data_IF_149161009722
#
_entry.id   IF_149161009722
#
_cell.length_a   1.000
_cell.length_b   1.000
_cell.length_c   1.000
_cell.angle_alpha   90.00
_cell.angle_beta   90.00
_cell.angle_gamma   90.00
#
_symmetry.space_group_name_H-M   'P 1'
#
loop_
_entity.id
_entity.type
_entity.pdbx_description
1 polymer ?
#
# COMPACT_ATOMS: atom_id res chain seq x y z
N UNK A 1 2.10 20.36 28.53
CA UNK A 1 3.29 20.36 27.31
C UNK A 1 2.75 19.41 26.44
N UNK A 2 3.11 19.66 24.86
CA UNK A 2 2.18 18.76 23.86
C UNK A 2 3.05 18.65 22.70
N UNK A 3 3.51 17.44 22.92
CA UNK A 3 4.19 17.35 21.42
C UNK A 3 3.39 17.27 19.74
N UNK A 4 3.75 17.94 18.86
CA UNK A 4 2.80 17.81 18.13
C UNK A 4 3.35 16.68 17.27
N UNK A 5 2.39 16.17 16.99
CA UNK A 5 2.42 14.76 15.98
C UNK A 5 2.11 15.37 14.33
N UNK A 6 3.04 15.05 13.60
CA UNK A 6 3.05 15.36 12.08
C UNK A 6 3.07 13.96 11.46
N UNK A 7 1.60 13.93 11.35
CA UNK A 7 1.44 12.33 10.20
C UNK A 7 1.74 12.70 8.65
N UNK A 8 2.60 11.59 8.01
CA UNK A 8 2.64 12.32 6.80
C UNK A 8 2.50 11.07 5.92
N UNK A 9 2.12 11.07 4.77
CA UNK A 9 1.63 10.29 3.79
C UNK A 9 2.48 9.05 3.25
N UNK A 10 3.42 9.20 3.55
CA UNK A 10 4.23 8.12 3.40
C UNK A 10 5.97 8.41 4.09
N UNK A 11 7.09 7.11 4.04
CA UNK A 11 8.32 7.52 4.55
C UNK A 11 9.14 8.40 3.94
N UNK A 12 8.64 8.63 1.90
CA UNK A 12 9.36 9.74 1.36
C UNK A 12 8.64 10.74 0.84
N UNK A 13 7.39 11.40 1.62
CA UNK A 13 6.83 12.12 1.38
C UNK A 13 7.48 13.58 1.54
N UNK A 14 6.97 14.47 0.92
CA UNK A 14 7.71 15.80 0.90
C UNK A 14 7.93 16.88 1.98
N UNK A 15 6.68 16.48 2.65
CA UNK A 15 6.33 16.62 4.24
C UNK A 15 7.57 15.95 5.19
N UNK A 16 7.63 15.10 4.85
CA UNK A 16 8.74 14.46 6.06
C UNK A 16 10.11 14.50 5.72
N UNK A 17 10.35 14.76 4.24
CA UNK A 17 11.79 14.83 3.64
C UNK A 17 12.29 16.96 4.30
N UNK A 18 11.19 17.36 4.31
CA UNK A 18 11.43 18.84 4.47
C UNK A 18 11.81 18.76 6.14
N UNK A 19 10.76 18.02 6.75
CA UNK A 19 10.72 17.53 8.09
C UNK A 19 12.74 17.64 8.62
N UNK A 20 13.15 16.25 8.04
CA UNK A 20 14.14 15.62 7.85
C UNK A 20 15.33 16.84 7.65
N UNK A 21 14.89 17.51 6.71
CA UNK A 21 16.43 18.39 6.43
C UNK A 21 16.42 19.23 7.31
N UNK A 22 15.28 19.71 8.02
CA UNK A 22 15.70 21.17 9.16
C UNK A 22 15.88 20.62 10.49
N UNK A 23 15.95 19.22 10.62
CA UNK A 23 16.01 18.79 11.84
C UNK A 23 17.88 18.22 11.85
N UNK A 24 18.00 17.44 10.42
CA UNK A 24 19.20 17.68 10.35
C UNK A 24 20.63 18.96 10.09
N UNK A 25 19.77 19.84 9.65
CA UNK A 25 20.11 21.28 10.21
C UNK A 25 20.43 21.68 11.52
N UNK A 26 19.69 21.01 12.20
CA UNK A 26 19.80 21.82 14.17
C UNK A 26 20.82 20.19 14.59
N UNK A 27 21.37 19.37 14.14
CA UNK A 27 21.68 17.98 15.25
C UNK A 27 20.96 17.35 15.27
N UNK A 28 19.52 17.29 15.44
CA UNK A 28 18.86 16.50 16.24
C UNK A 28 17.57 15.79 15.70
N UNK A 29 18.68 15.32 13.90
CA UNK A 29 18.11 14.17 13.93
C UNK A 29 18.31 13.15 14.14
N UNK A 30 17.49 11.79 14.76
CA UNK A 30 18.51 10.30 15.04
C UNK A 30 19.33 9.76 13.78
N UNK A 31 20.05 9.23 14.18
CA UNK A 31 21.09 8.80 12.99
C UNK A 31 20.22 6.91 12.57
N UNK A 32 19.15 6.62 13.27
CA UNK A 32 18.06 5.51 12.71
C UNK A 32 17.24 6.28 11.89
N UNK A 33 16.86 7.70 12.00
CA UNK A 33 16.50 8.05 11.17
C UNK A 33 16.42 8.62 9.75
N UNK A 34 18.07 8.14 9.39
CA UNK A 34 18.93 8.06 8.67
C UNK A 34 18.88 7.28 7.51
N UNK A 35 18.14 6.15 8.05
CA UNK A 35 18.21 4.85 7.69
C UNK A 35 17.58 4.81 6.22
N UNK A 36 17.75 4.51 5.06
CA UNK A 36 16.78 3.82 4.04
C UNK A 36 15.88 2.92 4.56
N UNK A 37 14.63 3.21 4.31
CA UNK A 37 13.47 2.21 4.99
C UNK A 37 13.55 1.06 3.52
N UNK A 38 13.58 0.11 3.62
CA UNK A 38 13.78 -0.99 2.43
C UNK A 38 12.53 -0.85 1.69
N UNK A 39 11.59 -0.65 0.99
CA UNK A 39 10.65 -0.77 0.43
C UNK A 39 10.27 -1.99 -0.02
N UNK A 40 9.60 -3.03 1.11
CA UNK A 40 9.89 -4.35 1.02
C UNK A 40 8.19 -4.75 0.18
N UNK A 41 7.29 -3.38 -0.21
CA UNK A 41 5.98 -3.83 -0.82
C UNK A 41 5.43 -2.91 -1.29
N UNK A 42 4.94 -3.11 -2.77
CA UNK A 42 4.23 -2.29 -3.47
C UNK A 42 2.32 -2.92 -3.76
N UNK A 43 1.75 -1.71 -3.11
CA UNK A 43 0.27 -2.47 -2.94
C UNK A 43 -0.72 -1.40 -3.05
N UNK A 44 -1.89 -2.07 -4.76
CA UNK A 44 -2.72 -1.20 -5.27
C UNK A 44 -3.64 -2.00 -3.95
N UNK A 45 -4.94 -0.53 -3.87
CA UNK A 45 -5.90 -1.21 -3.16
C UNK A 45 -7.33 -0.90 -3.95
N UNK A 46 -8.04 -0.54 -3.74
CA UNK A 46 -9.98 -0.41 -4.25
C UNK A 46 -10.80 -0.69 -3.41
N UNK A 47 -11.93 -0.70 -4.05
CA UNK A 47 -13.39 -0.94 -3.39
C UNK A 47 -14.20 -1.59 -5.22
N UNK A 48 -14.40 -2.46 -5.64
CA UNK A 48 -15.15 -2.81 -6.35
C UNK A 48 -16.61 -1.84 -6.61
N UNK A 49 -17.05 -1.83 -7.14
CA UNK A 49 -18.96 -1.71 -7.18
C UNK A 49 -19.50 -2.50 -6.53
N UNK A 50 -20.83 -2.15 -5.72
CA UNK A 50 -21.71 -3.00 -5.32
C UNK A 50 -22.07 -5.09 -5.78
N UNK A 51 -21.93 -5.88 -5.40
CA UNK A 51 -22.21 -7.29 -5.98
C UNK A 51 -23.30 -7.22 -5.36
N UNK A 52 -24.01 -8.38 -6.24
CA UNK A 52 -25.27 -9.12 -6.09
C UNK A 52 -25.21 -9.74 -4.71
N UNK A 53 -25.79 -9.74 -3.55
CA UNK A 53 -25.70 -10.65 -2.42
C UNK A 53 -26.17 -11.72 -2.16
N UNK A 54 -26.93 -12.41 -3.27
CA UNK A 54 -27.97 -13.55 -4.18
C UNK A 54 -26.42 -14.58 -4.30
N UNK A 55 -25.73 -13.85 -5.50
CA UNK A 55 -24.28 -14.40 -5.81
C UNK A 55 -23.24 -14.67 -4.67
N UNK A 56 -22.99 -13.65 -4.11
CA UNK A 56 -21.94 -13.72 -3.04
C UNK A 56 -22.70 -13.71 -1.49
N UNK A 57 -23.10 -14.54 -1.14
CA UNK A 57 -23.62 -14.41 0.12
C UNK A 57 -23.12 -13.95 1.46
N UNK A 58 -21.57 -13.70 1.48
CA UNK A 58 -20.84 -13.26 2.03
C UNK A 58 -20.73 -11.75 2.30
N UNK A 59 -21.80 -11.24 1.18
CA UNK A 59 -21.21 -9.40 1.57
C UNK A 59 -22.53 -9.47 2.66
N UNK A 60 -23.74 -10.32 3.36
CA UNK A 60 -25.01 -10.22 3.82
C UNK A 60 -24.11 -10.88 5.13
N UNK A 61 -23.19 -10.67 5.59
CA UNK A 61 -22.49 -11.60 7.25
C UNK A 61 -22.43 -10.13 7.78
N UNK A 62 -22.82 -10.42 9.11
CA UNK A 62 -22.48 -9.35 10.09
C UNK A 62 -21.25 -9.58 10.20
N UNK A 63 -20.31 -10.44 10.20
CA UNK A 63 -19.08 -10.04 10.27
C UNK A 63 -18.17 -9.70 9.27
N UNK A 64 -17.29 -8.83 9.35
CA UNK A 64 -16.42 -8.98 8.55
C UNK A 64 -15.23 -9.96 8.13
N UNK A 65 -15.52 -10.64 6.87
CA UNK A 65 -14.80 -11.41 6.45
C UNK A 65 -13.33 -10.96 5.57
N UNK A 66 -12.38 -11.16 5.98
CA UNK A 66 -10.81 -11.21 5.41
C UNK A 66 -10.52 -12.57 4.53
N UNK A 67 -10.09 -12.16 3.70
CA UNK A 67 -9.71 -13.10 2.51
C UNK A 67 -7.98 -12.58 2.18
N UNK A 68 -6.74 -13.65 2.61
CA UNK A 68 -5.53 -13.60 1.75
C UNK A 68 -5.55 -14.55 1.18
N UNK A 69 -5.34 -14.43 -0.15
CA UNK A 69 -4.33 -15.44 -0.94
C UNK A 69 -3.03 -15.05 -1.16
N UNK A 70 -2.07 -16.07 -0.84
CA UNK A 70 -0.66 -15.93 -0.71
C UNK A 70 -0.51 -16.73 -2.50
N UNK A 71 0.34 -16.35 -3.19
CA UNK A 71 0.72 -16.63 -4.56
C UNK A 71 1.80 -17.28 -3.83
N UNK A 72 2.26 -18.45 -4.78
CA UNK A 72 3.88 -19.26 -4.77
C UNK A 72 4.86 -18.11 -5.30
N UNK A 73 4.81 -17.08 -5.15
CA UNK A 73 5.36 -16.03 -5.74
C UNK A 73 5.57 -14.80 -4.68
N UNK A 74 6.80 -13.63 -4.74
CA UNK A 74 6.22 -12.56 -4.02
C UNK A 74 4.84 -11.74 -3.84
N UNK A 75 3.79 -12.39 -4.79
CA UNK A 75 2.85 -11.59 -4.50
C UNK A 75 1.24 -12.60 -4.29
N UNK A 76 0.47 -11.47 -3.27
CA UNK A 76 -0.69 -11.94 -2.57
C UNK A 76 -1.75 -10.65 -3.02
N UNK A 77 -3.29 -11.15 -3.16
CA UNK A 77 -4.12 -10.47 -3.08
C UNK A 77 -5.14 -10.67 -1.60
N UNK A 78 -5.40 -9.99 -0.82
CA UNK A 78 -6.99 -10.14 0.04
C UNK A 78 -7.93 -9.28 -0.47
N UNK A 79 -9.08 -9.61 0.02
CA UNK A 79 -10.68 -9.27 -0.19
C UNK A 79 -10.71 -9.42 1.28
N UNK A 80 -12.15 -8.18 1.21
CA UNK A 80 -12.74 -7.88 1.98
C UNK A 80 -14.24 -7.22 2.05
N UNK A 81 -15.24 -7.99 2.83
CA UNK A 81 -16.41 -7.74 2.31
C UNK A 81 -16.60 -6.40 3.44
N UNK A 82 -16.73 -5.33 2.77
CA UNK A 82 -17.56 -3.72 3.37
C UNK A 82 -19.16 -3.49 3.49
N UNK A 83 -19.49 -2.09 3.70
CA UNK A 83 -20.38 -2.02 4.31
C UNK A 83 -21.26 -1.84 2.58
N UNK A 84 -22.50 -1.94 2.31
CA UNK A 84 -23.40 -1.59 0.95
C UNK A 84 -23.42 -2.59 0.28
N UNK A 85 -22.83 -4.04 0.26
CA UNK A 85 -22.72 -5.02 -0.54
C UNK A 85 -21.58 -5.12 -1.56
N UNK A 86 -20.13 -4.33 -0.79
CA UNK A 86 -18.76 -4.01 -1.51
C UNK A 86 -17.67 -4.89 -0.90
N UNK A 87 -16.39 -5.42 -2.26
CA UNK A 87 -15.68 -5.58 -1.90
C UNK A 87 -14.41 -4.68 -2.04
N UNK A 88 -13.48 -4.43 -0.44
CA UNK A 88 -12.74 -3.88 -0.50
C UNK A 88 -11.48 -4.79 -1.11
N UNK A 89 -10.40 -4.50 -2.06
CA UNK A 89 -9.14 -5.42 -2.55
C UNK A 89 -8.17 -4.61 -2.38
N UNK A 90 -6.94 -5.97 -2.09
CA UNK A 90 -5.81 -5.22 -2.10
C UNK A 90 -4.98 -6.13 -2.63
N UNK A 91 -4.10 -5.51 -3.43
CA UNK A 91 -3.11 -6.38 -4.80
C UNK A 91 -1.49 -6.07 -4.01
N UNK A 92 -0.81 -6.89 -3.64
CA UNK A 92 0.70 -7.12 -3.22
C UNK A 92 1.91 -7.52 -3.93
N UNK A 93 2.80 -7.08 -4.34
CA UNK A 93 3.74 -7.64 -4.91
C UNK A 93 5.22 -7.28 -3.68
N UNK A 94 5.78 -7.93 -3.16
CA UNK A 94 7.02 -7.85 -2.49
C UNK A 94 7.99 -8.08 -3.14
N UNK A 95 8.65 -6.73 -2.85
CA UNK A 95 10.04 -6.54 -3.88
C UNK A 95 11.37 -6.90 -3.35
N UNK A 96 11.93 -7.31 -3.94
CA UNK A 96 13.49 -7.41 -3.70
C UNK A 96 14.43 -6.28 -3.66
N UNK A 97 15.52 -6.53 -3.35
CA UNK A 97 16.31 -5.39 -2.47
C UNK A 97 16.50 -4.25 -3.98
N UNK A 98 16.95 -5.19 -5.49
CA UNK A 98 16.92 -4.37 -6.19
C UNK A 98 15.77 -3.26 -7.28
N UNK A 99 14.73 -4.18 -7.08
CA UNK A 99 13.17 -3.37 -7.23
C UNK A 99 12.67 -2.59 -6.25
N UNK A 100 13.32 -2.63 -4.97
CA UNK A 100 12.96 -1.46 -4.32
C UNK A 100 13.39 -0.69 -4.38
N UNK A 101 15.10 -0.31 -4.47
CA UNK A 101 15.59 0.36 -4.69
C UNK A 101 15.70 1.79 -5.87
N UNK A 102 14.99 0.71 -7.15
CA UNK A 102 14.42 1.17 -7.86
C UNK A 102 12.67 2.00 -8.03
N UNK A 103 12.32 1.42 -7.20
CA UNK A 103 10.91 2.13 -6.57
C UNK A 103 11.06 3.39 -5.43
N UNK A 104 11.92 3.18 -4.70
CA UNK A 104 12.55 4.26 -3.85
C UNK A 104 12.73 5.18 -4.31
N UNK A 105 13.28 5.66 -5.59
CA UNK A 105 13.53 6.99 -6.81
C UNK A 105 12.26 7.45 -7.43
N UNK A 106 11.73 6.01 -7.61
CA UNK A 106 10.05 5.96 -8.54
C UNK A 106 8.56 6.51 -7.16
N UNK A 107 8.75 7.06 -6.54
CA UNK A 107 7.83 7.69 -5.75
C UNK A 107 7.27 8.96 -6.93
N UNK A 108 7.42 9.03 -7.72
CA UNK A 108 6.29 9.64 -8.76
C UNK A 108 4.87 8.75 -8.50
N UNK A 109 3.59 9.59 -9.08
CA UNK A 109 3.03 9.50 -7.94
C UNK A 109 2.07 8.23 -9.07
N UNK A 110 0.98 7.54 -8.33
CA UNK A 110 0.41 6.36 -9.14
C UNK A 110 0.02 7.10 -9.93
N UNK A 111 0.10 6.73 -11.15
CA UNK A 111 -0.98 7.38 -13.23
C UNK A 111 -1.52 6.16 -13.54
N UNK A 112 -2.40 6.45 -14.09
CA UNK A 112 -3.20 5.13 -14.62
C UNK A 112 -2.27 4.28 -15.77
N UNK A 113 -1.59 4.19 -16.09
CA UNK A 113 -0.19 3.53 -17.20
C UNK A 113 0.31 2.24 -15.64
N UNK A 114 0.70 2.97 -14.62
CA UNK A 114 1.21 1.95 -13.41
C UNK A 114 0.11 1.23 -12.84
N UNK A 115 -1.46 1.86 -13.00
CA UNK A 115 -2.46 0.80 -12.46
C UNK A 115 -2.46 -0.24 -13.23
N UNK A 116 -2.86 -0.30 -14.76
CA UNK A 116 -2.72 -0.95 -15.70
C UNK A 116 -1.13 -2.11 -15.55
N UNK A 117 -0.19 -1.32 -15.34
CA UNK A 117 0.63 -2.06 -15.77
C UNK A 117 0.49 -3.52 -14.13
N UNK A 118 0.47 -3.19 -13.17
CA UNK A 118 -0.03 -4.03 -11.65
C UNK A 118 -1.15 -4.58 -12.09
N UNK A 119 -2.28 -3.87 -12.59
CA UNK A 119 -3.39 -5.41 -12.94
C UNK A 119 -3.24 -6.48 -13.47
N UNK A 120 -2.69 -6.04 -15.06
CA UNK A 120 -1.87 -7.08 -16.22
C UNK A 120 -1.24 -8.42 -15.38
N UNK A 121 -0.56 -8.14 -14.36
CA UNK A 121 0.03 -8.77 -13.40
C UNK A 121 -0.63 -9.63 -12.93
N UNK A 122 -1.50 -9.73 -12.26
CA UNK A 122 -2.40 -10.20 -11.62
C UNK A 122 -3.68 -11.07 -12.15
N UNK A 123 -3.89 -10.65 -13.82
CA UNK A 123 -4.46 -11.00 -14.53
C UNK A 123 -3.86 -12.39 -14.91
N UNK A 124 -2.86 -12.13 -15.48
CA UNK A 124 -1.99 -13.31 -15.60
C UNK A 124 -1.48 -14.54 -14.36
N UNK A 125 -2.23 -14.55 -13.65
CA UNK A 125 -1.89 -15.07 -12.36
C UNK A 125 -3.35 -16.22 -12.16
N UNK A 126 -4.72 -15.83 -12.88
CA UNK A 126 -6.03 -16.32 -12.49
C UNK A 126 -6.10 -17.66 -13.58
#
# INVERSE_FOLDING_TARGET
MGDLIVGADGAYSGVRQSLYKRLNEKGLLPNEDQENLTVAYVSMVGVAEAQDAEKFPILNDESCNFFKILGSSNRGCSLVNIPNGQIGWLLSIQLNEEEARIQQFRNSEWGPESNEAMLKEFEDMA
#
